data_IF_641801357186
#
_entry.id   IF_641801357186
#
_cell.length_a   1.000
_cell.length_b   1.000
_cell.length_c   1.000
_cell.angle_alpha   90.00
_cell.angle_beta   90.00
_cell.angle_gamma   90.00
#
_symmetry.space_group_name_H-M   'P 1'
#
loop_
_entity.id
_entity.type
_entity.pdbx_description
1 polymer ?
#
# COMPACT_ATOMS: atom_id res chain seq x y z
N UNK A 1 19.07 -10.50 -18.96
CA UNK A 1 19.86 -10.70 -17.73
C UNK A 1 19.51 -12.07 -17.30
N UNK A 2 20.37 -12.28 -16.72
CA UNK A 2 20.17 -13.66 -16.01
C UNK A 2 19.41 -13.61 -14.79
N UNK A 3 18.30 -14.24 -15.08
CA UNK A 3 17.37 -14.50 -13.72
C UNK A 3 17.37 -15.44 -12.35
N UNK A 4 18.60 -15.66 -12.42
CA UNK A 4 19.68 -15.91 -11.38
C UNK A 4 19.79 -15.61 -10.40
N UNK A 5 18.93 -15.06 -9.53
CA UNK A 5 20.02 -13.95 -8.55
C UNK A 5 18.49 -13.64 -7.51
N UNK A 6 17.69 -13.04 -7.98
CA UNK A 6 16.99 -11.72 -7.39
C UNK A 6 16.08 -12.26 -6.80
N UNK A 7 16.14 -12.23 -5.41
CA UNK A 7 15.02 -12.95 -4.42
C UNK A 7 14.26 -12.50 -4.36
N UNK A 8 12.63 -13.03 -4.36
CA UNK A 8 12.00 -11.74 -3.69
C UNK A 8 11.75 -11.28 -2.96
N UNK A 9 10.95 -10.42 -2.55
CA UNK A 9 10.84 -9.33 -1.33
C UNK A 9 10.34 -10.41 -0.08
N UNK A 10 10.41 -10.64 1.04
CA UNK A 10 9.68 -11.48 2.14
C UNK A 10 9.58 -10.63 3.68
N UNK A 11 8.21 -10.69 3.81
CA UNK A 11 8.13 -10.05 5.22
C UNK A 11 8.69 -10.33 6.14
N UNK A 12 9.38 -10.07 7.08
CA UNK A 12 10.55 -10.73 7.90
C UNK A 12 9.54 -9.32 9.75
N UNK A 13 9.41 -10.39 10.27
CA UNK A 13 8.68 -9.90 11.73
C UNK A 13 10.30 -9.70 12.80
N UNK A 14 11.08 -9.88 12.27
CA UNK A 14 11.98 -10.37 13.60
C UNK A 14 12.14 -8.74 13.96
N UNK A 15 12.38 -7.40 13.12
CA UNK A 15 12.46 -6.42 13.62
C UNK A 15 11.74 -5.51 14.51
N UNK A 16 10.15 -6.23 15.03
CA UNK A 16 9.68 -5.22 15.70
C UNK A 16 9.41 -6.08 16.95
N UNK A 17 8.93 -5.29 18.07
CA UNK A 17 8.95 -5.70 19.14
C UNK A 17 7.57 -4.70 20.19
N UNK A 18 6.82 -5.81 20.72
CA UNK A 18 5.38 -5.19 21.67
C UNK A 18 6.33 -5.60 22.96
N UNK A 19 6.24 -4.59 24.15
CA UNK A 19 6.33 -4.53 25.13
C UNK A 19 5.09 -4.69 25.86
N UNK A 20 4.86 -5.73 26.42
CA UNK A 20 3.10 -5.63 26.73
C UNK A 20 3.01 -6.80 28.24
N UNK A 21 2.44 -6.10 28.93
CA UNK A 21 1.78 -6.96 30.42
C UNK A 21 1.20 -7.92 29.62
N UNK A 22 1.41 -9.07 30.68
CA UNK A 22 0.57 -10.11 30.21
C UNK A 22 -0.90 -10.43 30.38
N UNK A 23 -1.82 -9.51 30.85
CA UNK A 23 -3.04 -8.98 31.13
C UNK A 23 -3.58 -8.12 29.43
N UNK A 24 -2.51 -7.69 28.96
CA UNK A 24 -2.80 -7.25 27.63
C UNK A 24 -2.65 -8.15 26.27
N UNK A 25 -2.18 -9.69 26.60
CA UNK A 25 -1.65 -10.44 25.87
C UNK A 25 -2.83 -11.04 24.86
N UNK A 26 -4.05 -10.93 25.39
CA UNK A 26 -5.38 -11.19 24.65
C UNK A 26 -6.37 -10.08 23.93
N UNK A 27 -5.32 -9.13 24.14
CA UNK A 27 -6.27 -7.94 23.04
C UNK A 27 -5.59 -7.91 21.73
N UNK A 28 -6.66 -7.89 20.53
CA UNK A 28 -6.49 -7.88 19.47
C UNK A 28 -5.24 -7.93 18.77
N UNK A 29 -4.82 -6.22 19.06
CA UNK A 29 -3.74 -5.81 18.87
C UNK A 29 -2.42 -5.59 18.94
N UNK A 30 -2.52 -7.25 20.22
CA UNK A 30 -1.46 -7.96 21.35
C UNK A 30 -1.37 -8.84 20.21
N UNK A 31 -1.84 -9.49 20.34
CA UNK A 31 -2.35 -10.86 20.06
C UNK A 31 -2.06 -10.99 18.26
N UNK A 32 -2.79 -10.07 17.18
CA UNK A 32 -2.01 -9.99 15.88
C UNK A 32 -1.18 -9.00 15.62
N UNK A 33 -0.41 -8.69 16.55
CA UNK A 33 0.97 -7.57 16.54
C UNK A 33 2.06 -8.37 16.03
N UNK A 34 2.76 -7.81 14.50
CA UNK A 34 3.85 -8.26 13.49
C UNK A 34 4.87 -7.94 14.30
N UNK A 35 5.53 -8.65 14.96
CA UNK A 35 6.69 -9.26 15.54
C UNK A 35 6.42 -9.50 16.71
N UNK A 36 7.54 -9.62 17.64
CA UNK A 36 7.44 -10.48 18.98
C UNK A 36 6.70 -9.73 20.49
N UNK A 37 6.33 -10.16 21.32
CA UNK A 37 5.54 -9.85 22.23
C UNK A 37 6.75 -10.46 23.49
N UNK A 38 6.94 -9.17 24.02
CA UNK A 38 7.74 -9.30 25.72
C UNK A 38 6.97 -8.97 26.36
N UNK A 39 7.29 -9.69 27.79
CA UNK A 39 7.10 -8.67 28.95
C UNK A 39 7.77 -8.17 29.36
N UNK A 40 7.39 -6.49 30.18
CA UNK A 40 8.56 -5.79 30.77
C UNK A 40 9.64 -6.22 31.76
N UNK A 41 9.57 -7.44 32.47
CA UNK A 41 10.32 -8.34 33.10
C UNK A 41 11.18 -8.58 32.47
N UNK A 42 10.82 -9.18 31.20
CA UNK A 42 11.97 -9.75 30.07
C UNK A 42 13.12 -8.70 29.71
N UNK A 43 12.73 -7.54 30.06
CA UNK A 43 13.73 -5.89 30.03
C UNK A 43 14.47 -5.69 30.59
N UNK A 44 14.42 -6.43 31.98
CA UNK A 44 15.09 -6.18 32.71
C UNK A 44 16.74 -6.62 32.90
N UNK A 45 17.86 -6.04 33.59
CA UNK A 45 19.07 -6.52 33.60
C UNK A 45 19.74 -7.43 34.19
N UNK A 46 19.58 -8.62 33.32
CA UNK A 46 20.06 -10.14 34.15
C UNK A 46 18.94 -10.79 34.15
N UNK A 47 17.76 -10.31 33.15
CA UNK A 47 16.90 -11.65 32.67
C UNK A 47 17.37 -12.74 31.69
N UNK A 48 16.82 -13.96 32.28
CA UNK A 48 17.52 -14.85 31.02
C UNK A 48 16.87 -14.59 29.55
N UNK A 49 17.76 -14.47 28.28
CA UNK A 49 16.66 -14.48 27.65
C UNK A 49 16.47 -12.62 27.18
N UNK A 50 17.03 -11.70 27.58
CA UNK A 50 16.81 -10.60 27.49
C UNK A 50 16.71 -10.15 25.80
N UNK A 51 15.77 -9.66 25.08
CA UNK A 51 15.93 -9.74 23.49
C UNK A 51 16.72 -8.78 23.24
N UNK A 52 17.16 -8.83 22.26
CA UNK A 52 18.52 -8.27 21.62
C UNK A 52 17.47 -7.37 20.75
N UNK A 53 17.36 -5.83 21.01
CA UNK A 53 16.68 -4.52 20.63
C UNK A 53 17.77 -4.01 19.57
N UNK A 54 18.59 -4.43 18.95
CA UNK A 54 19.57 -3.54 18.16
C UNK A 54 18.98 -3.78 17.02
N UNK A 55 18.68 -2.61 16.20
CA UNK A 55 18.10 -2.23 14.80
C UNK A 55 16.54 -2.43 15.00
N UNK A 56 16.03 -2.62 15.96
CA UNK A 56 14.53 -2.66 15.94
C UNK A 56 13.69 -1.46 16.37
N UNK A 57 12.52 -2.03 16.22
CA UNK A 57 11.12 -0.78 16.48
C UNK A 57 10.65 -1.44 17.73
N UNK A 58 10.96 -0.93 18.59
CA UNK A 58 9.97 -1.09 19.94
C UNK A 58 9.17 -0.03 20.18
N UNK A 59 7.81 -0.89 20.89
CA UNK A 59 6.26 -0.88 21.14
C UNK A 59 5.84 -0.68 22.77
N UNK A 60 5.90 0.19 23.28
CA UNK A 60 5.73 0.36 24.45
C UNK A 60 4.40 0.08 25.05
N UNK A 61 3.20 -0.71 26.23
CA UNK A 61 2.00 -0.75 26.12
C UNK A 61 1.89 -1.22 27.78
N UNK A 62 1.02 -0.65 28.38
CA UNK A 62 0.87 -0.51 29.79
C UNK A 62 1.56 0.58 30.91
N UNK A 63 1.97 0.47 32.29
CA UNK A 63 2.49 1.27 32.82
C UNK A 63 4.13 0.68 32.24
N UNK A 64 4.63 2.40 31.86
CA UNK A 64 5.99 2.45 31.42
C UNK A 64 6.93 3.49 32.34
N UNK A 65 6.40 3.37 33.27
CA UNK A 65 6.91 4.36 34.05
C UNK A 65 8.25 3.80 34.70
N UNK A 66 8.11 2.51 34.70
CA UNK A 66 9.22 1.56 35.51
C UNK A 66 10.38 1.36 34.19
N UNK A 67 10.40 1.66 32.80
CA UNK A 67 11.34 1.38 31.87
C UNK A 67 12.06 2.68 31.87
N UNK A 68 13.62 2.55 31.80
CA UNK A 68 14.46 3.41 31.42
C UNK A 68 15.15 3.47 30.42
N UNK A 69 15.79 4.80 29.96
CA UNK A 69 15.93 5.17 28.40
C UNK A 69 17.22 3.87 28.09
N UNK A 70 18.02 3.69 29.44
CA UNK A 70 19.23 2.84 28.80
C UNK A 70 18.95 1.42 28.54
N UNK A 71 17.53 0.84 28.95
CA UNK A 71 16.87 -0.39 28.66
C UNK A 71 16.74 -0.88 26.94
N UNK A 72 16.11 -0.01 26.68
CA UNK A 72 15.35 0.55 25.19
C UNK A 72 16.72 1.05 24.57
N UNK A 73 18.34 1.77 24.64
CA UNK A 73 19.28 2.27 24.19
C UNK A 73 19.79 1.89 23.04
N UNK A 74 19.48 0.87 22.57
CA UNK A 74 20.04 -0.31 21.77
C UNK A 74 19.02 -0.16 20.83
N UNK A 75 17.55 -0.03 20.94
CA UNK A 75 16.43 0.24 19.81
C UNK A 75 17.15 0.98 18.67
N UNK A 76 16.66 0.96 17.57
CA UNK A 76 17.19 2.21 16.64
C UNK A 76 15.05 3.28 16.50
N UNK A 77 13.84 2.62 16.85
CA UNK A 77 12.73 3.68 17.12
C UNK A 77 12.20 3.23 18.39
N UNK A 78 11.50 4.01 19.67
CA UNK A 78 10.91 3.71 20.84
C UNK A 78 9.49 4.37 20.81
N UNK A 79 8.35 3.57 20.88
CA UNK A 79 7.17 4.20 20.80
C UNK A 79 6.00 4.44 21.95
N UNK A 80 5.50 4.73 22.24
CA UNK A 80 4.92 4.41 23.41
C UNK A 80 3.51 4.51 22.71
N UNK A 81 2.55 3.63 23.10
CA UNK A 81 1.22 3.14 22.43
C UNK A 81 0.05 3.39 23.22
N UNK A 82 -0.58 5.04 22.88
CA UNK A 82 -1.79 5.55 24.06
C UNK A 82 -2.57 4.65 23.95
N UNK A 83 -3.43 3.81 23.48
CA UNK A 83 -4.76 3.58 24.29
C UNK A 83 -4.37 2.38 25.11
N UNK A 84 -3.23 1.83 24.56
CA UNK A 84 -3.17 0.29 25.62
C UNK A 84 -1.69 0.87 26.51
N UNK A 85 -1.62 2.19 27.10
CA UNK A 85 -0.54 2.60 28.17
C UNK A 85 -1.23 3.59 28.92
N UNK A 86 -2.50 3.99 29.05
CA UNK A 86 -3.80 4.34 30.13
C UNK A 86 -3.69 3.55 31.19
N UNK A 87 -3.46 4.39 32.29
CA UNK A 87 -4.13 4.07 33.50
C UNK A 87 -5.77 4.03 33.42
N UNK A 88 -6.16 3.23 34.14
CA UNK A 88 -7.89 2.92 34.65
C UNK A 88 -8.47 4.66 34.82
N UNK A 89 -8.73 5.79 34.61
CA UNK A 89 -9.66 6.92 35.13
C UNK A 89 -8.91 8.20 34.60
N UNK A 90 -7.73 8.50 33.81
CA UNK A 90 -7.25 9.28 33.88
C UNK A 90 -7.06 9.69 32.07
N UNK A 91 -8.26 10.87 31.53
CA UNK A 91 -7.70 11.56 30.99
C UNK A 91 -6.94 12.42 30.58
N UNK A 92 -5.70 11.62 30.06
CA UNK A 92 -4.82 12.77 30.44
C UNK A 92 -3.65 12.52 29.58
N UNK A 93 -2.52 13.40 28.88
CA UNK A 93 -1.37 13.07 27.80
C UNK A 93 -0.50 11.78 28.85
N UNK A 94 0.42 11.06 28.12
CA UNK A 94 0.58 10.14 29.18
C UNK A 94 1.70 10.95 29.68
N UNK A 95 2.03 11.30 30.46
CA UNK A 95 3.38 12.18 31.68
C UNK A 95 4.68 11.49 31.71
N UNK A 96 5.29 12.64 30.80
CA UNK A 96 7.05 12.94 31.25
C UNK A 96 7.60 11.52 30.54
N UNK A 97 6.65 10.46 29.43
CA UNK A 97 8.19 9.57 28.91
C UNK A 97 9.25 10.47 27.90
N UNK A 98 10.23 10.05 27.47
CA UNK A 98 11.01 10.69 26.34
C UNK A 98 10.87 10.47 25.31
N UNK A 99 9.88 8.86 24.64
CA UNK A 99 9.83 8.39 24.27
C UNK A 99 8.11 9.07 23.11
N UNK A 100 8.13 9.06 21.98
CA UNK A 100 7.07 9.64 20.70
C UNK A 100 5.85 8.75 21.12
N UNK A 101 4.90 9.47 21.38
CA UNK A 101 3.59 8.57 21.65
C UNK A 101 3.04 8.39 20.36
N UNK A 102 2.48 7.31 19.96
CA UNK A 102 1.71 6.57 18.68
C UNK A 102 0.36 6.37 18.92
N UNK A 103 -0.50 6.49 18.22
CA UNK A 103 -1.99 5.87 18.74
C UNK A 103 -1.92 4.55 17.97
N UNK A 104 -2.88 3.58 18.48
CA UNK A 104 -3.16 2.31 18.10
C UNK A 104 -2.98 1.63 16.53
N UNK A 105 -3.57 2.55 15.78
CA UNK A 105 -3.36 2.76 14.53
C UNK A 105 -2.10 2.69 13.78
N UNK A 106 -1.32 3.13 14.53
CA UNK A 106 0.47 2.88 14.05
C UNK A 106 1.33 1.51 14.52
N UNK A 107 0.54 0.62 15.38
CA UNK A 107 0.55 -0.66 15.18
C UNK A 107 0.70 -1.43 14.36
N UNK A 108 2.00 -2.31 13.53
CA UNK A 108 1.97 -3.47 12.65
C UNK A 108 1.11 -4.51 12.91
N UNK A 109 -0.28 -4.92 12.21
CA UNK A 109 -0.94 -5.95 12.81
C UNK A 109 -0.57 -7.10 11.47
N UNK A 110 -0.20 -8.06 11.44
CA UNK A 110 -0.36 -9.38 10.29
C UNK A 110 -1.23 -9.43 9.90
N UNK A 111 -1.20 -9.22 8.36
CA UNK A 111 -2.57 -10.08 7.70
C UNK A 111 -2.02 -11.67 6.68
N UNK A 112 -2.36 -13.03 7.39
CA UNK A 112 -2.14 -13.81 7.25
C UNK A 112 -1.10 -14.59 6.61
N UNK A 113 0.03 -13.82 7.73
CA UNK A 113 1.19 -14.24 6.47
C UNK A 113 1.62 -13.36 4.95
N UNK A 114 0.31 -12.35 4.32
CA UNK A 114 -0.01 -11.66 3.17
C UNK A 114 0.39 -10.71 3.22
N UNK A 115 0.69 -9.86 4.57
CA UNK A 115 1.20 -8.20 4.17
C UNK A 115 0.88 -8.14 5.72
N UNK A 116 1.21 -6.90 6.23
CA UNK A 116 0.97 -6.00 7.05
C UNK A 116 0.32 -5.09 6.68
N UNK A 117 -0.36 -4.38 8.33
CA UNK A 117 -1.83 -3.81 8.14
C UNK A 117 -1.34 -2.52 9.08
N UNK A 118 -1.70 -1.37 8.73
CA UNK A 118 -1.35 -0.06 10.06
C UNK A 118 -3.19 1.00 9.57
N UNK A 119 -3.71 -0.01 10.51
CA UNK A 119 -5.44 0.56 10.58
C UNK A 119 -5.54 2.17 10.58
N UNK A 120 -4.63 2.53 10.93
CA UNK A 120 -4.14 4.54 10.90
C UNK A 120 -2.46 4.71 10.66
N UNK A 121 -2.08 4.91 9.59
CA UNK A 121 -0.43 4.84 10.09
C UNK A 121 -0.55 6.28 9.52
N UNK A 122 -1.30 7.16 8.62
CA UNK A 122 -1.52 8.75 8.33
C UNK A 122 -2.37 9.16 8.95
N UNK A 123 -2.10 10.19 10.04
CA UNK A 123 -3.31 11.40 10.48
C UNK A 123 -4.40 11.01 9.95
N UNK A 124 -6.02 11.38 10.13
CA UNK A 124 -6.49 11.87 9.25
C UNK A 124 -6.77 13.52 9.66
N UNK A 125 -6.00 13.83 10.27
CA UNK A 125 -5.97 15.69 10.45
C UNK A 125 -4.89 16.25 9.25
N UNK A 126 -4.51 15.29 8.22
CA UNK A 126 -2.98 15.89 8.00
C UNK A 126 -3.93 16.32 6.01
N UNK A 127 -5.43 15.81 6.07
CA UNK A 127 -5.82 16.18 4.96
C UNK A 127 -4.97 15.64 3.65
N UNK A 128 -4.72 14.25 3.59
CA UNK A 128 -3.79 13.89 2.53
C UNK A 128 -4.54 13.89 1.16
N UNK A 129 -6.24 13.68 0.98
CA UNK A 129 -6.97 13.76 0.39
C UNK A 129 -7.19 15.06 -0.57
N UNK A 130 -7.15 16.29 0.15
CA UNK A 130 -7.46 17.69 -0.20
C UNK A 130 -5.85 18.01 -0.72
N UNK A 131 -4.88 18.07 0.32
CA UNK A 131 -3.68 17.77 -0.51
C UNK A 131 -2.90 17.19 -1.58
N UNK A 132 -3.54 16.10 -1.72
CA UNK A 132 -3.28 15.66 -2.89
C UNK A 132 -4.12 16.43 -4.34
N UNK A 133 -5.39 16.19 -3.66
CA UNK A 133 -6.28 16.84 -4.72
C UNK A 133 -6.01 18.24 -5.56
N UNK A 134 -5.18 18.70 -4.58
CA UNK A 134 -4.59 20.39 -4.85
C UNK A 134 -3.97 20.61 -5.47
N UNK A 135 -2.57 19.66 -5.47
CA UNK A 135 -1.30 19.49 -5.59
C UNK A 135 -1.54 18.53 -7.35
N UNK A 136 -2.38 17.95 -7.72
CA UNK A 136 -2.15 17.15 -8.75
C UNK A 136 -4.10 17.18 -9.27
N UNK A 137 -3.85 17.15 -10.75
CA UNK A 137 -4.90 17.29 -11.89
C UNK A 137 -5.60 16.04 -12.24
N UNK A 138 -6.48 15.15 -11.32
CA UNK A 138 -6.73 13.85 -11.95
C UNK A 138 -7.76 14.08 -13.30
N UNK A 139 -7.15 12.59 -13.84
CA UNK A 139 -7.98 12.44 -14.97
C UNK A 139 -8.65 11.46 -15.31
N UNK A 140 -10.08 11.34 -16.45
CA UNK A 140 -10.84 10.27 -15.99
C UNK A 140 -10.13 9.21 -16.69
N UNK A 141 -10.34 8.10 -16.21
CA UNK A 141 -9.78 6.72 -16.45
C UNK A 141 -10.76 6.10 -17.32
N UNK A 142 -10.32 4.97 -18.47
CA UNK A 142 -11.49 4.52 -18.61
C UNK A 142 -11.72 2.81 -18.57
N UNK A 143 -11.89 2.14 -18.99
CA UNK A 143 -12.50 1.22 -18.36
C UNK A 143 -12.43 -0.03 -19.37
N UNK A 144 -10.69 -0.09 -19.62
CA UNK A 144 -10.25 -1.29 -20.60
C UNK A 144 -10.89 -0.55 -22.01
N UNK A 145 -11.22 -1.39 -22.97
CA UNK A 145 -11.44 -1.25 -24.35
C UNK A 145 -13.09 -0.79 -24.30
N UNK A 146 -13.92 -0.68 -23.39
CA UNK A 146 -15.64 -0.51 -23.47
C UNK A 146 -15.26 1.03 -23.85
N UNK A 147 -16.85 1.40 -24.61
CA UNK A 147 -17.06 2.64 -24.78
C UNK A 147 -17.99 3.49 -23.37
N UNK A 148 -16.38 4.05 -22.43
CA UNK A 148 -17.34 4.75 -21.70
C UNK A 148 -16.45 5.15 -20.42
N UNK A 149 -15.85 6.12 -19.71
CA UNK A 149 -15.47 6.41 -18.91
C UNK A 149 -15.89 5.62 -17.11
N UNK A 150 -14.76 5.27 -16.71
CA UNK A 150 -15.08 4.40 -15.54
C UNK A 150 -15.67 5.34 -14.26
N UNK A 151 -16.18 4.91 -13.43
CA UNK A 151 -15.99 5.86 -11.97
C UNK A 151 -14.99 5.91 -11.37
N UNK A 152 -14.13 6.39 -12.20
CA UNK A 152 -12.74 6.67 -10.81
C UNK A 152 -12.41 7.94 -12.37
N UNK A 153 -11.39 8.60 -11.59
CA UNK A 153 -10.44 9.68 -11.57
C UNK A 153 -8.88 9.03 -11.34
N UNK A 154 -8.02 9.45 -12.14
CA UNK A 154 -6.63 8.69 -11.90
C UNK A 154 -4.73 9.51 -12.08
N UNK A 155 -4.03 9.56 -11.89
CA UNK A 155 -2.89 10.09 -12.06
C UNK A 155 -1.72 9.02 -11.61
N UNK A 156 -0.88 8.81 -12.79
CA UNK A 156 0.46 8.57 -12.48
C UNK A 156 1.52 9.56 -11.41
N UNK A 157 2.56 9.14 -11.08
CA UNK A 157 3.13 10.32 -10.11
C UNK A 157 4.43 9.21 -10.10
N UNK A 158 5.67 9.66 -10.16
CA UNK A 158 7.14 9.75 -10.08
C UNK A 158 8.08 10.80 -9.75
N UNK A 159 9.10 10.40 -9.02
CA UNK A 159 9.69 11.70 -9.58
C UNK A 159 10.77 11.80 -10.70
N UNK A 160 11.03 13.21 -11.12
CA UNK A 160 10.91 13.50 -12.18
C UNK A 160 12.27 14.84 -12.29
N UNK A 161 13.54 14.27 -12.86
CA UNK A 161 14.53 15.00 -13.05
C UNK A 161 14.80 15.44 -14.23
N UNK A 162 15.40 16.57 -14.75
CA UNK A 162 15.89 17.18 -15.52
C UNK A 162 17.57 17.39 -15.56
N UNK A 163 17.81 16.69 -17.08
CA UNK A 163 19.35 17.01 -17.19
C UNK A 163 19.25 17.72 -18.80
N UNK A 164 19.63 19.19 -18.91
CA UNK A 164 19.37 19.85 -19.99
C UNK A 164 18.23 19.68 -20.74
N UNK A 165 17.46 19.17 -21.70
CA UNK A 165 16.05 19.19 -22.16
C UNK A 165 15.49 17.96 -21.92
N UNK A 166 16.37 17.03 -21.51
CA UNK A 166 15.81 15.76 -21.13
C UNK A 166 15.15 15.54 -19.96
N UNK A 167 14.04 14.44 -19.40
CA UNK A 167 13.45 14.37 -18.28
C UNK A 167 13.49 13.04 -18.29
N UNK A 168 13.94 12.49 -16.93
CA UNK A 168 14.38 11.43 -16.46
C UNK A 168 13.45 11.06 -15.21
N UNK A 169 12.54 9.56 -16.06
CA UNK A 169 11.69 9.28 -14.71
C UNK A 169 11.16 8.14 -14.93
N UNK A 170 10.28 7.25 -14.03
CA UNK A 170 10.09 5.69 -14.05
C UNK A 170 8.95 5.46 -14.68
N UNK A 171 8.46 4.56 -15.50
CA UNK A 171 7.44 4.21 -16.21
C UNK A 171 6.91 2.86 -15.52
N UNK A 172 5.48 2.76 -15.19
CA UNK A 172 4.78 1.47 -14.49
C UNK A 172 3.54 1.30 -15.64
N UNK A 173 4.07 1.07 -16.84
CA UNK A 173 3.03 0.43 -17.74
C UNK A 173 2.15 -0.62 -17.69
N UNK A 174 1.30 -0.37 -16.61
CA UNK A 174 0.06 -1.49 -16.37
C UNK A 174 -1.04 -1.10 -17.18
N UNK A 175 -2.14 -1.68 -16.99
CA UNK A 175 -3.55 -2.10 -17.49
C UNK A 175 -4.57 -0.65 -17.19
N UNK A 176 -3.73 0.20 -16.70
CA UNK A 176 -4.87 1.21 -16.92
C UNK A 176 -4.58 2.50 -17.88
N UNK A 177 -5.95 2.48 -18.35
CA UNK A 177 -5.53 3.43 -19.66
C UNK A 177 -5.97 5.07 -18.99
N UNK A 178 -4.77 5.50 -18.77
CA UNK A 178 -4.20 7.13 -18.67
C UNK A 178 -4.17 7.70 -19.55
N UNK A 179 -4.57 9.21 -20.40
CA UNK A 179 -4.18 9.90 -21.32
C UNK A 179 -3.40 10.56 -21.28
N UNK A 180 -3.18 11.61 -20.00
CA UNK A 180 -2.31 12.72 -20.28
C UNK A 180 -1.31 11.72 -18.77
N UNK A 181 0.20 12.65 -18.84
CA UNK A 181 1.39 12.39 -18.77
C UNK A 181 1.49 12.31 -17.51
N UNK A 182 2.29 11.50 -17.16
CA UNK A 182 3.17 11.55 -15.71
C UNK A 182 3.51 12.28 -14.95
N UNK A 183 3.35 12.82 -13.19
CA UNK A 183 3.32 14.00 -13.02
C UNK A 183 4.95 13.78 -11.77
N UNK A 184 5.56 14.28 -11.69
CA UNK A 184 6.25 14.29 -10.68
C UNK A 184 5.50 14.21 -9.34
N UNK A 185 6.77 14.01 -8.35
CA UNK A 185 6.17 13.96 -7.22
C UNK A 185 6.06 14.97 -6.48
N UNK A 186 4.87 15.50 -5.51
CA UNK A 186 5.26 16.99 -5.29
C UNK A 186 4.91 16.94 -3.53
N UNK A 187 5.26 18.06 -2.61
CA UNK A 187 5.78 17.73 -1.20
C UNK A 187 4.64 16.54 -0.75
N UNK A 188 3.51 16.35 -0.79
CA UNK A 188 2.66 15.96 -0.12
C UNK A 188 2.95 13.96 -0.55
N UNK A 189 3.52 14.02 -1.62
CA UNK A 189 3.64 12.61 -2.28
C UNK A 189 5.01 12.13 -1.65
N UNK A 190 5.86 12.80 -1.98
CA UNK A 190 7.52 12.93 -1.06
C UNK A 190 7.27 12.72 0.01
N UNK A 191 6.52 13.03 1.11
CA UNK A 191 6.38 13.08 2.28
C UNK A 191 5.76 11.68 2.99
N UNK A 192 4.72 11.21 1.97
CA UNK A 192 4.07 9.71 2.04
C UNK A 192 4.45 8.44 1.61
N UNK A 193 5.75 9.01 0.39
CA UNK A 193 6.59 7.92 -0.13
C UNK A 193 7.85 7.56 0.55
N UNK A 194 8.40 8.42 1.51
CA UNK A 194 9.41 8.38 2.32
C UNK A 194 8.88 7.93 3.40
N UNK A 195 7.82 7.96 4.00
CA UNK A 195 7.54 7.44 5.20
C UNK A 195 7.15 6.08 4.77
N UNK A 196 6.86 5.45 3.46
CA UNK A 196 6.18 3.97 3.40
C UNK A 196 7.82 3.52 3.22
N UNK A 197 8.48 4.12 2.62
CA UNK A 197 10.04 3.46 2.38
C UNK A 197 10.88 3.19 3.73
N UNK A 198 10.71 4.31 4.71
CA UNK A 198 11.23 4.09 6.00
C UNK A 198 10.55 2.59 6.69
N UNK A 199 9.24 2.67 6.68
CA UNK A 199 8.88 1.61 6.68
C UNK A 199 8.75 0.27 6.46
N UNK A 200 8.91 0.43 5.45
CA UNK A 200 9.20 -0.96 4.29
C UNK A 200 10.65 -1.63 4.46
N UNK A 201 11.28 -0.53 5.00
CA UNK A 201 12.59 -1.39 5.45
C UNK A 201 13.06 -1.78 6.47
N UNK A 202 11.38 -2.08 7.59
CA UNK A 202 11.45 -2.86 9.07
C UNK A 202 10.51 -3.98 9.04
N UNK A 203 9.47 -3.50 7.60
CA UNK A 203 8.97 -5.06 7.34
C UNK A 203 9.38 -6.03 6.55
N UNK A 204 10.24 -5.53 5.53
CA UNK A 204 10.51 -6.32 4.24
C UNK A 204 12.42 -6.38 4.92
N UNK A 205 12.68 -7.67 4.06
CA UNK A 205 13.82 -7.83 3.59
C UNK A 205 13.77 -7.79 1.90
N UNK A 206 15.09 -7.01 1.45
CA UNK A 206 15.72 -7.32 0.22
C UNK A 206 14.56 -6.39 -0.53
N UNK A 207 13.93 -5.73 -0.55
CA UNK A 207 13.13 -4.66 -1.08
C UNK A 207 13.76 -4.03 -1.61
N UNK A 208 12.40 -3.67 -2.94
CA UNK A 208 12.89 -2.24 -3.82
C UNK A 208 12.37 -1.59 -3.40
N UNK A 209 12.98 -0.34 -3.56
CA UNK A 209 12.36 1.17 -2.92
C UNK A 209 11.30 1.43 -3.61
N UNK A 210 9.89 2.14 -3.16
CA UNK A 210 8.49 2.12 -3.45
C UNK A 210 8.91 3.81 -4.02
N UNK A 211 8.80 4.02 -5.42
CA UNK A 211 9.53 4.92 -6.38
C UNK A 211 8.06 5.80 -7.79
N UNK A 212 6.52 4.47 -7.31
CA UNK A 212 5.94 5.21 -8.25
C UNK A 212 4.66 4.75 -8.12
N UNK A 213 3.51 5.77 -7.87
CA UNK A 213 1.98 6.02 -7.35
C UNK A 213 0.96 5.81 -8.50
N UNK A 214 0.17 4.85 -8.48
CA UNK A 214 -1.13 5.27 -9.17
C UNK A 214 -2.09 5.77 -7.74
N UNK A 215 -2.32 7.41 -8.05
CA UNK A 215 -3.46 7.86 -7.16
C UNK A 215 -4.57 7.81 -7.93
N UNK A 216 -6.01 7.47 -7.18
CA UNK A 216 -6.98 7.17 -7.84
C UNK A 216 -8.44 7.04 -7.12
N UNK A 217 -9.25 8.65 -7.50
CA UNK A 217 -10.55 8.82 -6.68
C UNK A 217 -11.31 7.93 -7.26
N UNK A 218 -12.35 7.52 -6.24
CA UNK A 218 -13.15 6.67 -6.01
C UNK A 218 -14.40 7.17 -6.37
N UNK A 219 -15.41 7.79 -7.55
CA UNK A 219 -16.80 8.59 -7.01
C UNK A 219 -17.85 7.34 -7.42
N UNK A 220 -18.87 8.05 -6.24
CA UNK A 220 -20.33 7.12 -6.07
C UNK A 220 -21.04 8.40 -6.67
N UNK A 221 -22.23 7.85 -7.96
CA UNK A 221 -23.31 8.36 -8.78
C UNK A 221 -24.70 8.02 -7.63
N UNK A 222 -25.62 8.56 -6.94
CA UNK A 222 -26.56 8.67 -6.65
C UNK A 222 -27.48 8.69 -7.40
N UNK A 223 -28.24 7.15 -6.80
CA UNK A 223 -29.77 7.32 -7.83
C UNK A 223 -30.17 8.47 -8.42
N UNK A 224 -31.04 8.70 -9.58
CA UNK A 224 -31.75 9.83 -9.79
C UNK A 224 -32.88 9.06 -10.67
N UNK A 225 -33.89 10.05 -11.13
CA UNK A 225 -35.12 9.40 -12.38
C UNK A 225 -34.67 8.84 -12.73
N UNK A 226 -34.83 7.68 -13.37
CA UNK A 226 -34.61 6.14 -14.43
C UNK A 226 -33.45 6.11 -14.37
N UNK A 227 -32.55 6.57 -13.44
CA UNK A 227 -30.91 5.84 -13.08
C UNK A 227 -30.37 5.33 -11.92
N UNK A 228 -30.50 3.62 -11.72
CA UNK A 228 -29.95 3.53 -10.47
C UNK A 228 -28.57 3.63 -10.54
N UNK A 229 -28.03 4.00 -8.79
CA UNK A 229 -27.29 4.58 -8.34
C UNK A 229 -25.57 3.77 -8.96
N UNK A 230 -24.64 4.01 -8.67
CA UNK A 230 -23.59 3.33 -9.35
C UNK A 230 -22.20 3.60 -8.03
N UNK A 231 -21.21 2.64 -7.83
CA UNK A 231 -20.60 2.96 -6.80
C UNK A 231 -19.21 2.39 -7.53
N UNK A 232 -18.08 2.86 -7.44
CA UNK A 232 -17.22 2.77 -8.01
C UNK A 232 -16.12 1.68 -7.59
N UNK A 233 -15.78 0.32 -8.35
CA UNK A 233 -15.03 -0.66 -7.69
C UNK A 233 -14.19 -1.21 -8.84
N UNK A 234 -13.48 -2.24 -8.21
CA UNK A 234 -12.22 -2.56 -9.46
C UNK A 234 -12.43 -4.28 -9.25
N UNK A 235 -12.83 -4.85 -9.80
CA UNK A 235 -12.86 -6.54 -10.33
C UNK A 235 -11.44 -7.16 -9.87
N UNK A 236 -11.95 -8.19 -9.82
CA UNK A 236 -10.53 -9.28 -9.20
C UNK A 236 -9.65 -9.52 -10.11
N UNK A 237 -8.37 -9.48 -10.03
CA UNK A 237 -7.41 -8.64 -10.69
C UNK A 237 -5.69 -9.53 -10.03
N UNK A 238 -4.69 -9.49 -10.30
CA UNK A 238 -3.23 -9.20 -9.65
C UNK A 238 -3.04 -8.09 -10.86
N UNK A 239 -2.42 -7.28 -9.66
CA UNK A 239 -1.36 -6.26 -10.20
C UNK A 239 -0.22 -6.72 -11.44
N UNK A 240 -0.09 -6.02 -12.03
CA UNK A 240 0.44 -5.82 -13.51
C UNK A 240 2.01 -5.58 -13.20
N UNK A 241 3.09 -6.74 -13.00
CA UNK A 241 4.69 -6.68 -12.37
C UNK A 241 5.60 -6.25 -13.54
N UNK A 242 5.22 -6.13 -14.99
CA UNK A 242 6.19 -6.20 -16.20
C UNK A 242 7.19 -5.06 -16.01
N UNK A 243 7.03 -4.14 -15.25
CA UNK A 243 8.18 -2.80 -14.85
C UNK A 243 8.59 -2.84 -13.47
N UNK A 244 7.78 -3.95 -12.87
CA UNK A 244 8.54 -4.57 -10.88
C UNK A 244 9.32 -5.43 -11.36
N UNK A 245 10.36 -4.90 -10.28
CA UNK A 245 11.39 -5.43 -9.87
C UNK A 245 11.64 -6.81 -9.72
N UNK A 246 11.34 -8.09 -9.77
CA UNK A 246 11.52 -8.84 -8.85
C UNK A 246 11.49 -9.20 -7.44
N UNK A 247 11.95 -7.74 -6.29
CA UNK A 247 12.33 -8.19 -5.21
C UNK A 247 11.03 -6.74 -4.90
N UNK A 248 10.09 -6.32 -5.54
CA UNK A 248 9.17 -5.17 -5.55
C UNK A 248 8.09 -5.68 -4.56
N UNK A 249 7.88 -4.71 -3.71
CA UNK A 249 6.61 -4.66 -2.80
C UNK A 249 5.56 -3.66 -3.49
N UNK A 250 4.26 -3.67 -2.72
CA UNK A 250 2.96 -3.05 -2.89
C UNK A 250 2.66 -2.04 -1.19
N UNK A 251 2.29 -0.58 -1.82
CA UNK A 251 1.62 -0.25 -0.07
C UNK A 251 0.15 0.36 -0.85
N UNK A 252 -0.83 -0.05 0.19
CA UNK A 252 -2.47 0.18 -0.57
C UNK A 252 -2.31 1.58 0.57
N UNK A 253 -2.18 3.10 0.72
CA UNK A 253 -2.66 3.80 1.16
C UNK A 253 -4.63 4.26 0.81
N UNK A 254 -4.88 4.54 1.81
CA UNK A 254 -6.34 5.13 1.60
C UNK A 254 -6.68 6.20 2.50
N UNK A 255 -7.05 7.29 1.93
CA UNK A 255 -7.67 8.44 2.59
C UNK A 255 -8.88 8.93 2.12
N UNK A 256 -10.14 9.06 2.68
CA UNK A 256 -11.45 9.85 2.54
C UNK A 256 -11.75 11.08 2.66
N UNK A 257 -12.83 11.80 1.37
CA UNK A 257 -13.48 12.86 1.88
C UNK A 257 -14.73 12.36 1.97
N UNK A 258 -15.36 13.51 3.46
CA UNK A 258 -16.57 12.98 3.26
C UNK A 258 -17.11 12.22 4.54
N UNK A 259 -16.15 11.50 5.03
CA UNK A 259 -16.50 10.75 6.59
C UNK A 259 -17.58 11.31 7.66
N UNK A 260 -18.00 12.47 7.70
CA UNK A 260 -18.50 12.86 8.46
C UNK A 260 -19.77 12.42 8.23
N UNK A 261 -20.25 11.96 7.17
CA UNK A 261 -22.00 11.66 6.78
C UNK A 261 -21.97 9.85 7.97
N UNK A 262 -20.91 9.61 8.15
CA UNK A 262 -20.83 8.54 9.27
C UNK A 262 -20.36 8.32 10.43
N UNK A 263 -20.58 7.50 11.17
CA UNK A 263 -19.92 7.21 12.87
C UNK A 263 -19.26 6.45 13.12
N UNK A 264 -18.56 6.46 14.34
CA UNK A 264 -17.40 5.34 14.30
C UNK A 264 -18.38 4.17 14.96
N UNK A 265 -17.33 3.34 14.11
CA UNK A 265 -18.20 1.94 14.68
C UNK A 265 -17.90 1.14 16.53
N UNK A 266 -18.99 0.74 16.97
CA UNK A 266 -18.23 -0.52 18.66
C UNK A 266 -17.44 -0.88 18.41
N UNK A 267 -17.39 -1.70 17.26
CA UNK A 267 -16.65 -3.52 16.83
C UNK A 267 -14.92 -2.60 16.31
N UNK A 268 -15.00 -2.35 15.97
CA UNK A 268 -14.18 -1.51 15.48
C UNK A 268 -13.77 0.15 15.47
N UNK A 269 -12.49 0.74 15.83
CA UNK A 269 -12.13 1.89 16.53
C UNK A 269 -11.95 3.02 15.33
N UNK A 270 -11.08 2.05 14.19
CA UNK A 270 -10.95 2.39 12.87
C UNK A 270 -11.99 2.38 12.05
N UNK A 271 -13.00 1.68 12.23
CA UNK A 271 -14.16 2.07 10.96
C UNK A 271 -15.07 3.04 11.32
N UNK A 272 -15.83 3.28 10.32
CA UNK A 272 -17.19 4.17 10.59
C UNK A 272 -18.18 3.65 9.31
N UNK A 273 -19.08 3.63 9.75
CA UNK A 273 -20.39 3.02 9.49
C UNK A 273 -22.04 4.08 9.92
N UNK A 274 -22.94 3.02 9.31
CA UNK A 274 -24.01 3.36 10.03
C UNK A 274 -24.73 2.32 10.43
N UNK A 275 -25.14 2.11 11.58
CA UNK A 275 -26.30 1.52 12.92
C UNK A 275 -24.55 0.43 12.75
N UNK A 276 -25.23 -0.86 12.61
CA UNK A 276 -23.85 -1.70 12.45
C UNK A 276 -23.33 -1.98 11.15
N UNK A 277 -23.55 -1.67 9.92
CA UNK A 277 -23.04 -1.44 8.30
C UNK A 277 -22.12 -0.60 8.35
N UNK A 278 -20.40 -1.05 8.20
CA UNK A 278 -19.84 0.07 7.88
C UNK A 278 -20.02 0.53 6.49
N UNK A 279 -19.60 1.46 6.57
CA UNK A 279 -19.27 2.50 5.14
C UNK A 279 -18.04 2.40 4.27
N UNK A 280 -17.33 2.05 4.94
CA UNK A 280 -15.41 2.00 4.42
C UNK A 280 -15.64 0.91 2.86
N UNK A 281 -14.89 1.48 2.14
CA UNK A 281 -14.07 -0.05 1.48
C UNK A 281 -13.65 -1.15 1.54
N UNK A 282 -13.55 -1.92 0.63
CA UNK A 282 -12.69 -3.44 1.17
C UNK A 282 -11.57 -3.89 0.47
N UNK A 283 -10.78 -3.91 0.50
CA UNK A 283 -9.53 -5.05 -0.36
C UNK A 283 -10.00 -6.27 0.03
N UNK A 284 -10.46 -6.83 -1.00
CA UNK A 284 -10.83 -9.00 -1.01
C UNK A 284 -9.73 -9.01 -1.86
N UNK A 285 -9.31 -10.13 -1.03
CA UNK A 285 -8.00 -10.74 -1.79
C UNK A 285 -8.51 -12.53 -1.40
N UNK A 286 -8.56 -13.18 -2.71
CA UNK A 286 -8.72 -14.52 -3.62
C UNK A 286 -7.83 -15.16 -3.89
N UNK A 287 -6.93 -16.34 -2.99
CA UNK A 287 -6.58 -17.21 -3.46
C UNK A 287 -6.73 -17.53 -5.15
N UNK A 288 -5.48 -17.79 -5.92
CA UNK A 288 -5.75 -18.66 -7.10
C UNK A 288 -5.51 -19.88 -7.38
N UNK A 289 -6.32 -20.89 -7.90
CA UNK A 289 -6.02 -22.04 -8.61
C UNK A 289 -4.45 -22.16 -8.18
N UNK A 290 -3.78 -23.57 -7.85
CA UNK A 290 -2.59 -23.86 -7.75
C UNK A 290 -1.70 -24.91 -9.30
N UNK A 291 -1.13 -24.98 -9.89
CA UNK A 291 -1.16 -25.75 -10.92
C UNK A 291 -0.35 -27.22 -10.35
N UNK A 292 -0.78 -27.25 -9.27
CA UNK A 292 0.12 -28.28 -8.85
C UNK A 292 -0.24 -28.68 -7.19
N UNK A 293 0.51 -29.81 -6.61
CA UNK A 293 0.14 -29.92 -5.22
C UNK A 293 0.91 -29.31 -4.41
N UNK A 294 0.19 -28.77 -3.40
CA UNK A 294 0.95 -27.35 -2.21
C UNK A 294 0.80 -28.14 -0.84
N UNK A 295 2.03 -28.44 -0.33
CA UNK A 295 2.03 -28.39 1.09
C UNK A 295 0.96 -27.62 1.83
N UNK A 296 0.32 -27.78 1.92
CA UNK A 296 -1.29 -26.98 2.29
C UNK A 296 -1.40 -26.48 3.20
N UNK A 297 -0.31 -26.29 3.84
CA UNK A 297 -0.59 -25.46 5.52
C UNK A 297 -0.20 -23.80 5.69
N UNK A 298 -0.77 -23.28 5.72
CA UNK A 298 -0.84 -21.60 5.95
C UNK A 298 -1.57 -20.43 5.59
N UNK A 299 -2.28 -20.42 4.19
CA UNK A 299 -2.68 -19.30 3.59
C UNK A 299 -3.78 -19.51 3.09
N UNK A 300 -5.07 -18.36 3.85
CA UNK A 300 -6.41 -18.60 3.54
C UNK A 300 -6.87 -18.34 2.26
N UNK A 301 -8.15 -19.04 1.84
CA UNK A 301 -8.70 -19.21 0.70
C UNK A 301 -9.14 -17.85 0.27
N UNK A 302 -9.63 -16.94 1.20
CA UNK A 302 -9.81 -15.95 0.96
C UNK A 302 -9.96 -14.40 2.41
N UNK A 303 -9.37 -13.51 2.09
CA UNK A 303 -9.50 -12.30 2.90
C UNK A 303 -9.81 -11.69 2.63
N UNK A 304 -9.92 -10.57 3.42
CA UNK A 304 -10.46 -9.15 3.68
C UNK A 304 -9.87 -8.38 4.40
N UNK A 305 -9.24 -7.04 4.10
CA UNK A 305 -8.65 -5.90 4.41
C UNK A 305 -9.60 -4.58 4.62
N UNK A 306 -10.00 -4.34 4.95
CA UNK A 306 -10.96 -2.75 5.73
C UNK A 306 -10.43 -1.75 5.28
N UNK A 307 -10.33 -1.12 4.18
CA UNK A 307 -9.51 -0.02 3.97
C UNK A 307 -9.88 1.73 4.92
N UNK A 308 -9.25 1.63 6.61
CA UNK A 308 -9.40 2.73 6.99
C UNK A 308 -8.96 3.75 6.23
N UNK A 309 -9.73 5.31 7.09
CA UNK A 309 -9.20 6.28 6.72
C UNK A 309 -7.42 6.43 7.27
N UNK A 310 -6.56 6.76 6.44
CA UNK A 310 -5.17 7.18 6.69
C UNK A 310 -4.61 5.48 6.97
N UNK A 311 -5.37 4.58 6.17
CA UNK A 311 -4.46 3.04 6.32
C UNK A 311 -3.51 3.03 5.36
N UNK A 312 -2.76 1.61 5.64
CA UNK A 312 -1.67 1.14 4.69
C UNK A 312 -1.84 0.01 4.88
N UNK A 313 -1.90 -0.80 3.60
CA UNK A 313 -1.48 -2.17 3.65
C UNK A 313 -0.42 -2.55 2.97
N UNK A 314 0.57 -3.34 3.75
CA UNK A 314 1.91 -3.43 2.93
C UNK A 314 1.85 -4.89 2.29
N UNK A 315 2.38 -5.19 1.10
CA UNK A 315 2.22 -6.89 0.62
C UNK A 315 3.49 -7.01 -0.58
N UNK A 316 4.27 -7.97 -0.37
CA UNK A 316 5.00 -8.43 -1.27
C UNK A 316 4.73 -8.91 -2.97
N UNK A 317 5.33 -8.91 -3.74
CA UNK A 317 4.79 -9.39 -4.59
C UNK A 317 4.53 -10.96 -4.69
N UNK A 318 4.95 -11.43 -4.16
CA UNK A 318 4.83 -13.18 -4.03
C UNK A 318 3.25 -13.11 -3.49
N UNK A 319 2.65 -12.17 -2.42
CA UNK A 319 1.14 -12.15 -2.52
C UNK A 319 0.11 -11.79 -3.55
N UNK A 320 1.00 -10.54 -4.40
CA UNK A 320 -0.18 -10.72 -5.92
C UNK A 320 -0.12 -11.45 -6.92
N UNK A 321 0.86 -12.71 -6.82
CA UNK A 321 1.27 -13.75 -7.69
C UNK A 321 0.43 -14.28 -6.63
N UNK A 322 0.22 -15.30 -5.94
CA UNK A 322 -0.65 -16.34 -4.88
C UNK A 322 -2.16 -15.41 -5.23
N UNK A 323 -2.67 -13.94 -5.04
CA UNK A 323 -3.77 -13.94 -5.20
C UNK A 323 -4.50 -13.31 -6.16
N UNK A 324 -5.84 -13.16 -6.44
CA UNK A 324 -6.44 -12.14 -7.08
C UNK A 324 -6.77 -11.08 -5.49
N UNK A 325 -6.92 -9.53 -5.97
CA UNK A 325 -7.73 -8.66 -5.41
C UNK A 325 -8.89 -7.99 -6.19
N UNK A 326 -9.92 -7.30 -5.29
CA UNK A 326 -10.69 -6.83 -5.59
C UNK A 326 -10.90 -5.42 -4.69
N UNK A 327 -11.35 -4.32 -5.38
CA UNK A 327 -12.27 -2.74 -4.43
C UNK A 327 -13.59 -2.89 -4.55
N UNK A 328 -13.60 -3.53 -3.41
CA UNK A 328 -15.29 -3.59 -2.66
C UNK A 328 -16.09 -2.15 -2.22
N UNK A 329 -16.91 -1.71 -2.41
CA UNK A 329 -17.32 -0.48 -2.02
C UNK A 329 -18.30 -1.56 -1.10
N UNK A 330 -18.61 -0.48 -0.02
CA UNK A 330 -19.82 -0.92 0.92
C UNK A 330 -21.26 -0.93 0.12
N UNK A 331 -21.88 -1.62 1.11
CA UNK A 331 -23.26 -2.16 0.88
C UNK A 331 -24.38 -0.94 1.22
N UNK A 332 -23.84 -0.01 1.87
CA UNK A 332 -24.51 1.51 1.92
C UNK A 332 -25.22 1.82 0.83
N UNK A 333 -26.18 2.59 0.77
CA UNK A 333 -26.83 3.86 -0.52
C UNK A 333 -25.58 4.97 -0.76
N UNK A 334 -24.69 4.71 -1.90
CA UNK A 334 -24.21 5.82 -2.50
C UNK A 334 -23.84 7.07 -1.97
N UNK A 335 -25.15 8.10 -1.75
CA UNK A 335 -25.48 8.89 -1.06
C UNK A 335 -24.64 9.09 0.21
N UNK A 336 -24.62 8.16 1.63
CA UNK A 336 -24.02 8.34 2.22
C UNK A 336 -22.57 7.72 2.40
N UNK A 337 -21.98 7.37 1.44
CA UNK A 337 -20.75 6.85 0.94
C UNK A 337 -19.64 7.98 0.78
N UNK A 338 -18.60 8.43 1.29
CA UNK A 338 -17.48 8.69 1.43
C UNK A 338 -16.52 8.30 0.06
N UNK A 339 -15.88 9.56 -0.40
CA UNK A 339 -15.21 9.74 -2.00
C UNK A 339 -13.94 8.81 -1.12
N UNK A 340 -13.48 8.02 -1.97
CA UNK A 340 -12.04 7.37 -1.57
C UNK A 340 -11.26 7.82 -2.51
N UNK A 341 -10.02 8.16 -2.12
CA UNK A 341 -9.06 7.94 -2.99
C UNK A 341 -7.79 6.92 -2.06
N UNK A 342 -8.01 5.90 -3.46
CA UNK A 342 -7.07 5.10 -3.36
C UNK A 342 -5.21 5.63 -3.61
N UNK A 343 -4.38 5.47 -2.87
CA UNK A 343 -3.13 5.82 -3.34
C UNK A 343 -2.38 4.42 -3.11
N UNK A 344 -2.08 4.05 -4.06
CA UNK A 344 -1.35 2.91 -3.86
C UNK A 344 0.46 2.85 -5.26
N UNK A 345 1.27 2.58 -3.67
CA UNK A 345 2.85 2.95 -4.50
C UNK A 345 2.84 1.70 -4.92
N UNK A 346 3.74 1.38 -5.61
CA UNK A 346 4.98 0.26 -6.28
C UNK A 346 6.51 0.56 -6.48
N UNK A 347 7.20 -0.79 -6.86
CA UNK A 347 8.30 -0.39 -7.29
C UNK A 347 8.58 -0.14 -8.83
N UNK A 348 8.83 0.58 -9.24
CA UNK A 348 9.09 0.56 -10.59
C UNK A 348 10.62 0.47 -11.28
N UNK A 349 10.98 -0.70 -11.99
CA UNK A 349 12.49 -0.36 -12.57
C UNK A 349 12.94 -0.20 -14.27
N UNK A 350 11.98 0.01 -14.37
CA UNK A 350 12.16 0.79 -16.00
C UNK A 350 11.99 2.54 -15.83
N UNK A 351 13.21 2.36 -15.92
CA UNK A 351 13.79 3.32 -16.50
C UNK A 351 13.46 4.44 -17.96
N UNK A 352 13.08 5.31 -18.09
CA UNK A 352 12.43 6.46 -19.13
C UNK A 352 13.04 7.80 -19.04
N UNK A 353 13.48 8.33 -20.48
CA UNK A 353 13.58 9.55 -20.86
C UNK A 353 12.64 10.14 -21.78
N UNK A 354 12.43 11.14 -21.47
CA UNK A 354 11.69 12.04 -22.62
C UNK A 354 12.60 13.32 -23.20
N UNK A 355 13.07 13.11 -24.47
CA UNK A 355 13.71 14.23 -25.18
C UNK A 355 13.28 14.21 -26.49
N UNK A 356 13.31 15.67 -26.98
CA UNK A 356 13.18 15.54 -28.46
C UNK A 356 11.47 15.47 -28.88
N UNK A 357 10.55 15.38 -28.12
CA UNK A 357 8.93 15.25 -28.08
C UNK A 357 8.87 13.17 -27.99
N UNK A 358 9.95 12.69 -27.91
CA UNK A 358 9.56 11.80 -27.95
C UNK A 358 10.51 10.84 -26.48
N UNK A 359 9.64 9.45 -26.08
CA UNK A 359 9.83 8.98 -24.86
C UNK A 359 10.87 7.32 -25.29
N UNK A 360 11.76 7.39 -24.46
CA UNK A 360 13.00 6.73 -24.64
C UNK A 360 13.02 5.34 -23.43
N UNK A 361 12.73 4.04 -23.56
CA UNK A 361 12.99 3.55 -22.16
C UNK A 361 14.61 3.55 -22.37
N UNK A 362 15.25 3.43 -21.11
CA UNK A 362 17.05 3.50 -21.08
C UNK A 362 16.85 1.50 -20.67
N UNK A 363 17.40 1.47 -21.20
CA UNK A 363 18.34 -0.37 -21.41
C UNK A 363 19.97 -0.42 -21.01
N UNK A 364 20.38 -1.51 -20.33
CA UNK A 364 22.05 -1.23 -20.31
C UNK A 364 22.86 -0.92 -21.43
N UNK A 365 22.40 -0.83 -22.77
CA UNK A 365 23.30 -0.67 -23.92
C UNK A 365 22.92 0.41 -25.01
N UNK A 366 21.94 1.11 -24.58
CA UNK A 366 21.48 2.28 -25.25
C UNK A 366 19.55 2.81 -24.79
N UNK A 367 19.16 3.97 -25.19
CA UNK A 367 17.67 4.24 -25.72
C UNK A 367 17.14 3.51 -26.67
N UNK A 368 15.68 2.99 -26.45
CA UNK A 368 14.91 2.13 -27.50
C UNK A 368 13.42 3.04 -27.38
N UNK A 369 13.41 3.53 -28.34
CA UNK A 369 11.95 4.37 -28.63
C UNK A 369 10.90 3.41 -27.69
N UNK A 370 9.82 4.21 -26.87
CA UNK A 370 8.51 3.55 -27.18
C UNK A 370 7.97 3.99 -28.17
N UNK A 371 7.68 2.77 -28.98
CA UNK A 371 6.88 2.75 -30.11
C UNK A 371 5.12 2.47 -30.12
N UNK A 372 4.59 3.14 -30.61
CA UNK A 372 3.04 2.35 -30.42
C UNK A 372 2.90 1.22 -30.69
N UNK A 373 1.53 0.71 -29.66
CA UNK A 373 1.27 -1.09 -29.98
C UNK A 373 0.89 -1.52 -31.13
N UNK A 374 1.05 -2.40 -31.49
CA UNK A 374 1.10 -3.41 -32.26
C UNK A 374 -0.23 -4.12 -32.20
N UNK A 375 -1.04 -4.58 -33.09
CA UNK A 375 -2.30 -5.81 -32.60
C UNK A 375 -1.65 -7.04 -32.13
N UNK A 376 -0.74 -7.85 -32.44
CA UNK A 376 0.12 -8.78 -31.95
C UNK A 376 0.44 -8.32 -30.65
N UNK A 377 0.98 -7.52 -30.27
CA UNK A 377 1.97 -7.31 -29.45
C UNK A 377 0.74 -7.13 -28.59
N UNK A 378 -0.44 -6.18 -28.23
CA UNK A 378 -1.15 -6.22 -27.72
C UNK A 378 -2.46 -7.76 -27.30
N UNK A 379 -2.65 -8.31 -28.24
CA UNK A 379 -2.85 -9.60 -27.88
C UNK A 379 -2.32 -10.20 -27.29
N UNK A 380 -0.51 -10.76 -27.41
CA UNK A 380 -0.05 -11.54 -26.64
C UNK A 380 0.35 -10.59 -25.00
N UNK A 381 0.91 -9.44 -24.84
CA UNK A 381 0.40 -8.54 -23.98
C UNK A 381 -0.86 -8.89 -23.47
N UNK A 382 -1.98 -9.17 -23.34
CA UNK A 382 -2.97 -8.96 -23.02
C UNK A 382 -3.56 -10.44 -22.49
N UNK A 383 -2.52 -12.06 -23.21
CA UNK A 383 -2.64 -12.90 -23.04
C UNK A 383 -1.63 -13.28 -21.61
N UNK A 384 -0.68 -12.95 -21.09
CA UNK A 384 0.31 -12.60 -20.10
C UNK A 384 -0.93 -11.87 -19.15
N UNK A 385 -1.23 -11.06 -19.37
CA UNK A 385 -2.07 -10.46 -18.07
C UNK A 385 -3.43 -11.37 -17.87
N UNK A 386 -4.06 -11.66 -18.66
CA UNK A 386 -4.89 -12.93 -18.45
C UNK A 386 -4.41 -14.27 -17.59
N UNK A 387 -3.01 -14.82 -18.04
CA UNK A 387 -2.43 -15.71 -17.46
C UNK A 387 -1.52 -14.92 -15.76
N UNK A 388 -1.64 -13.84 -16.11
CA UNK A 388 -0.98 -13.74 -14.54
C UNK A 388 -2.28 -13.39 -13.60
N UNK A 389 -3.24 -13.12 -14.04
CA UNK A 389 -4.52 -13.21 -13.27
C UNK A 389 -4.77 -14.63 -12.85
N UNK A 390 -4.70 -15.87 -13.30
CA UNK A 390 -5.18 -16.86 -13.32
C UNK A 390 -4.72 -17.96 -12.37
N UNK A 391 -2.99 -17.83 -12.62
CA UNK A 391 -1.62 -18.70 -12.21
C UNK A 391 -1.06 -18.27 -10.80
N UNK A 392 -0.33 -18.93 -10.49
CA UNK A 392 0.71 -18.55 -9.08
C UNK A 392 1.84 -18.41 -9.56
N UNK A 393 2.42 -18.83 -11.10
CA UNK A 393 3.31 -18.56 -11.84
C UNK A 393 4.00 -17.42 -11.80
N UNK A 394 5.47 -17.73 -12.18
CA UNK A 394 6.56 -15.91 -12.42
C UNK A 394 5.48 -15.83 -13.87
N UNK A 395 5.51 -14.83 -14.47
CA UNK A 395 5.25 -14.17 -15.68
C UNK A 395 6.49 -13.52 -16.30
N UNK A 396 7.12 -13.80 -17.32
CA UNK A 396 8.01 -13.66 -17.82
C UNK A 396 7.38 -12.53 -19.05
N UNK A 397 7.59 -11.12 -18.61
CA UNK A 397 7.01 -10.08 -20.21
C UNK A 397 8.39 -10.34 -20.85
N UNK A 398 9.79 -10.50 -20.51
CA UNK A 398 11.05 -9.97 -21.24
C UNK A 398 10.67 -8.54 -21.57
N UNK A 399 11.99 -8.19 -22.55
CA UNK A 399 11.85 -7.19 -23.21
C UNK A 399 11.59 -6.63 -24.37
N UNK A 400 10.43 -7.50 -24.59
CA UNK A 400 9.99 -7.50 -26.35
C UNK A 400 8.56 -6.79 -26.26
N UNK A 401 8.31 -5.72 -25.11
CA UNK A 401 7.06 -5.04 -24.86
C UNK A 401 7.56 -3.25 -24.98
N UNK A 402 8.20 -3.28 -26.18
CA UNK A 402 8.49 -1.55 -26.27
C UNK A 402 7.61 -0.62 -26.57
N UNK A 403 6.74 -0.78 -26.10
CA UNK A 403 5.17 -0.05 -25.80
C UNK A 403 4.64 0.32 -24.84
N UNK A 404 3.76 1.24 -24.76
CA UNK A 404 2.43 1.21 -23.85
C UNK A 404 1.25 1.42 -24.00
N UNK A 405 0.27 0.32 -23.19
CA UNK A 405 -1.25 1.21 -23.38
C UNK A 405 -1.58 2.48 -23.09
N UNK A 406 -1.02 3.38 -21.97
CA UNK A 406 -1.59 4.06 -21.64
C UNK A 406 -0.50 5.64 -22.52
N UNK A 407 -1.73 6.00 -23.22
CA UNK A 407 -1.05 7.19 -23.90
C UNK A 407 -0.44 8.29 -23.36
N UNK A 408 -0.45 8.07 -21.98
CA UNK A 408 0.38 9.51 -21.26
C UNK A 408 1.69 8.89 -21.02
N UNK A 409 2.14 7.88 -21.18
CA UNK A 409 3.62 7.22 -21.32
C UNK A 409 4.37 8.13 -22.48
N UNK A 410 3.58 8.46 -23.50
CA UNK A 410 4.55 8.62 -24.39
C UNK A 410 4.55 10.48 -24.41
N UNK A 411 3.48 10.96 -23.68
CA UNK A 411 3.99 12.53 -23.40
C UNK A 411 5.07 13.17 -22.38
N UNK A 412 5.58 14.34 -22.66
CA UNK A 412 6.78 15.02 -21.95
C UNK A 412 6.05 14.55 -20.19
N UNK A 413 6.93 13.88 -18.91
CA UNK A 413 6.17 13.63 -17.26
C UNK A 413 6.05 15.75 -17.14
N UNK A 414 5.05 15.81 -16.32
CA UNK A 414 5.14 17.14 -15.78
C UNK A 414 5.88 17.90 -14.69
N UNK A 415 6.25 18.33 -13.99
CA UNK A 415 7.45 18.75 -13.24
C UNK A 415 6.59 19.78 -12.10
#
# INVERSE_FOLDING_TARGET
MNTAGSREAYVEDASNILVAPPTLHGHPSVRDFFGSVVAPEDLAPGALGTPDLAGKTVYLCGDVSGLEASQLGAAERVFVVRELSRKDGEDGEAPGSPWPVVDLGRVPARVHGAGVYYPRFFAPGDDHFGRIGAEHAFQPLTESTKPGTAHRSGIYLTPVTREGDALHFRLLRCSTNLAGPTETFRPTDTSIVEALNREAAVVFRNHAPLNHVLAQIYHNTVAAEGRKQSKAKISAHADKTKDMPANGIMAFCTFYQGLEKLHPMADDPFDHGVKKASGLTRLVFRLKDPAGERDEATLPQQFTVTLHPGSVFFMPLSTNRLYTHEIRPSGLDAGLLPTRLGYVVRCSDTEAVHKDGETFLKTADDLVKLGPPTTEGMDELRRLYAEENRTTSFIDYGDRFLFSMNTGDYLAPRI
#
